data_IF_074726555720
#
_entry.id   IF_074726555720
#
_cell.length_a   1.000
_cell.length_b   1.000
_cell.length_c   1.000
_cell.angle_alpha   90.00
_cell.angle_beta   90.00
_cell.angle_gamma   90.00
#
_symmetry.space_group_name_H-M   'P 1'
#
loop_
_entity.id
_entity.type
_entity.pdbx_description
1 polymer ?
#
# COMPACT_ATOMS: atom_id res chain seq x y z
N UNK A 1 -8.99 5.35 18.98
CA UNK A 1 -10.25 4.23 18.61
C UNK A 1 -9.38 3.98 17.20
N UNK A 2 -10.16 2.29 16.82
CA UNK A 2 -9.59 1.86 15.77
C UNK A 2 -10.71 1.71 14.23
N UNK A 3 -10.07 2.27 13.66
CA UNK A 3 -10.84 2.55 12.22
C UNK A 3 -10.51 1.52 11.42
N UNK A 4 -9.80 0.44 11.11
CA UNK A 4 -9.74 -0.55 10.08
C UNK A 4 -9.34 -1.73 11.12
N UNK A 5 -9.56 -3.32 10.75
CA UNK A 5 -9.28 -4.27 12.24
C UNK A 5 -9.56 -5.13 11.35
N UNK A 6 -8.88 -6.09 11.12
CA UNK A 6 -8.53 -7.67 10.71
C UNK A 6 -8.12 -8.45 11.53
N UNK A 7 -9.52 -9.41 12.14
CA UNK A 7 -9.28 -10.35 12.76
C UNK A 7 -9.26 -11.82 12.07
N UNK A 8 -8.67 -12.68 12.14
CA UNK A 8 -8.55 -14.13 12.04
C UNK A 8 -8.51 -14.24 10.73
N UNK A 9 -7.73 -13.09 9.97
CA UNK A 9 -8.28 -13.68 7.98
C UNK A 9 -7.43 -14.61 7.69
N UNK A 10 -8.03 -15.41 6.98
CA UNK A 10 -7.33 -16.32 5.66
C UNK A 10 -7.85 -16.72 4.79
N UNK A 11 -7.28 -17.10 3.61
CA UNK A 11 -7.38 -16.95 2.47
C UNK A 11 -6.43 -17.35 1.97
N UNK A 12 -6.95 -18.04 0.52
CA UNK A 12 -6.59 -18.80 -0.80
C UNK A 12 -6.64 -19.05 -1.91
N UNK A 13 -5.53 -19.30 -2.65
CA UNK A 13 -5.47 -19.55 -3.96
C UNK A 13 -5.40 -20.39 -4.68
N UNK A 14 -6.01 -21.43 -5.54
CA UNK A 14 -5.96 -22.60 -6.13
C UNK A 14 -5.46 -23.36 -5.00
N UNK A 15 -5.94 -23.66 -3.59
CA UNK A 15 -6.20 -24.03 -2.64
C UNK A 15 -4.19 -23.52 -2.03
N UNK A 16 -3.57 -22.84 -2.69
CA UNK A 16 -2.43 -22.63 -1.72
C UNK A 16 -3.18 -21.73 -0.95
N UNK A 17 -2.32 -22.06 0.72
CA UNK A 17 -2.97 -20.81 1.55
C UNK A 17 -1.98 -19.63 1.18
N UNK A 18 -2.44 -18.33 1.35
CA UNK A 18 -1.42 -17.37 1.10
C UNK A 18 -2.16 -16.49 2.75
N UNK A 19 -2.83 -16.10 3.12
CA UNK A 19 -2.70 -15.71 4.28
C UNK A 19 -3.76 -16.63 5.60
N UNK A 20 -3.30 -16.86 6.33
CA UNK A 20 -3.23 -17.98 7.64
C UNK A 20 -3.60 -17.12 8.82
N UNK A 21 -4.69 -16.96 9.54
CA UNK A 21 -5.13 -16.15 10.44
C UNK A 21 -4.59 -14.82 11.31
N UNK A 22 -4.36 -14.32 9.90
CA UNK A 22 -4.09 -12.89 10.21
C UNK A 22 -4.62 -11.76 10.57
N UNK A 23 -4.47 -11.08 12.27
CA UNK A 23 -4.76 -10.02 12.95
C UNK A 23 -4.05 -9.07 13.01
N UNK A 24 -4.72 -7.74 12.43
CA UNK A 24 -4.09 -6.59 12.36
C UNK A 24 -5.20 -5.15 12.91
N UNK A 25 -4.82 -3.94 13.32
CA UNK A 25 -5.68 -3.18 13.95
C UNK A 25 -4.62 -1.42 13.09
N UNK A 26 -5.76 -0.75 12.36
CA UNK A 26 -5.18 0.38 11.90
C UNK A 26 -6.19 1.18 13.23
N UNK A 27 -5.20 2.26 13.70
CA UNK A 27 -5.92 3.27 14.73
C UNK A 27 -6.12 4.28 13.72
N UNK A 28 -7.38 4.86 14.30
CA UNK A 28 -7.87 5.97 13.55
C UNK A 28 -6.50 7.63 13.75
N UNK A 29 -6.55 8.24 12.60
CA UNK A 29 -5.62 9.10 12.22
C UNK A 29 -4.40 8.65 12.83
N UNK A 30 -3.52 7.58 12.25
CA UNK A 30 -2.55 6.80 11.89
C UNK A 30 -2.00 5.89 11.16
N UNK A 31 -0.49 5.95 10.48
CA UNK A 31 -0.37 5.44 9.57
C UNK A 31 0.37 3.94 10.07
N UNK A 32 -0.15 2.52 9.45
CA UNK A 32 -0.11 1.34 9.37
C UNK A 32 1.07 1.12 8.56
N UNK A 33 2.30 0.39 8.15
CA UNK A 33 2.44 0.13 7.52
C UNK A 33 2.47 -1.72 7.59
N UNK A 34 2.28 -2.53 6.25
CA UNK A 34 2.77 -3.94 5.92
C UNK A 34 3.33 -4.09 5.58
N UNK A 35 4.56 -4.50 6.16
CA UNK A 35 6.19 -5.00 5.58
C UNK A 35 5.73 -6.62 5.46
N UNK A 36 6.96 -6.72 4.71
CA UNK A 36 7.50 -8.16 4.73
C UNK A 36 7.82 -8.42 3.31
N UNK A 37 8.76 -9.56 3.02
CA UNK A 37 9.16 -10.56 2.00
C UNK A 37 8.18 -10.33 0.60
N UNK A 38 8.75 -10.07 -0.87
CA UNK A 38 7.73 -10.57 -2.00
C UNK A 38 6.98 -11.93 -2.01
N UNK A 39 5.81 -11.44 -1.95
CA UNK A 39 4.91 -13.06 -1.57
C UNK A 39 4.88 -13.55 -0.85
N UNK A 40 5.04 -12.41 0.56
CA UNK A 40 4.24 -12.80 2.24
C UNK A 40 3.00 -12.60 1.94
N UNK A 41 1.78 -11.69 0.96
CA UNK A 41 0.77 -11.62 0.95
C UNK A 41 0.19 -10.72 1.65
N UNK A 42 0.81 -9.20 1.38
CA UNK A 42 0.52 -8.28 1.20
C UNK A 42 -0.13 -7.53 0.59
N UNK A 43 -0.38 -7.55 -0.71
CA UNK A 43 -1.69 -6.84 -1.71
C UNK A 43 -2.92 -7.72 -1.45
N UNK A 44 -2.20 -8.97 -0.97
CA UNK A 44 -4.22 -9.75 -0.79
C UNK A 44 -4.46 -9.14 0.69
N UNK A 45 -3.61 -9.05 1.78
CA UNK A 45 -4.32 -8.37 2.44
C UNK A 45 -5.04 -7.26 2.41
N UNK A 46 -4.63 -6.03 1.66
CA UNK A 46 -4.80 -5.08 1.54
C UNK A 46 -6.07 -5.27 1.12
N UNK A 47 -6.13 -5.56 -0.16
CA UNK A 47 -7.67 -5.90 -0.86
C UNK A 47 -8.65 -6.58 -0.16
N UNK A 48 -8.33 -7.46 0.88
CA UNK A 48 -9.00 -7.77 2.06
C UNK A 48 -9.63 -6.68 2.60
N UNK A 49 -8.91 -6.22 3.58
CA UNK A 49 -9.11 -5.03 4.22
C UNK A 49 -9.68 -3.66 3.41
N UNK A 50 -9.57 -3.40 2.05
CA UNK A 50 -10.03 -2.76 1.31
C UNK A 50 -11.93 -3.47 0.94
N UNK A 51 -12.06 -4.65 1.20
CA UNK A 51 -13.26 -5.03 0.49
C UNK A 51 -13.34 -5.52 -0.30
N UNK A 52 -12.65 -5.55 -1.86
CA UNK A 52 -12.05 -5.62 -2.83
C UNK A 52 -12.19 -7.59 -2.91
N UNK A 53 -11.92 -8.01 -1.87
CA UNK A 53 -11.52 -9.43 -1.60
C UNK A 53 -12.32 -10.26 -0.41
N UNK A 54 -12.95 -11.09 -0.40
CA UNK A 54 -13.99 -11.72 0.90
C UNK A 54 -12.71 -12.65 0.95
N UNK A 55 -12.48 -13.05 2.66
CA UNK A 55 -11.79 -13.89 2.95
C UNK A 55 -12.42 -15.28 3.18
N UNK A 56 -10.93 -16.27 3.73
CA UNK A 56 -12.48 -17.94 3.89
C UNK A 56 -12.37 -18.15 5.12
N UNK A 57 -11.54 -17.37 5.74
CA UNK A 57 -12.02 -16.96 7.26
C UNK A 57 -11.63 -15.68 7.78
N UNK A 58 -12.35 -15.46 8.62
CA UNK A 58 -12.32 -14.50 9.75
C UNK A 58 -13.08 -13.19 9.51
N UNK A 59 -13.30 -11.82 9.81
CA UNK A 59 -13.55 -10.16 9.54
C UNK A 59 -12.61 -9.51 9.55
N UNK A 60 -13.02 -8.38 8.68
CA UNK A 60 -12.50 -7.15 8.52
C UNK A 60 -13.51 -6.41 8.98
N UNK A 61 -13.26 -5.72 10.13
CA UNK A 61 -14.10 -4.59 10.47
C UNK A 61 -13.94 -2.94 10.50
N UNK A 62 -14.37 -1.95 10.22
CA UNK A 62 -14.74 -0.79 9.42
C UNK A 62 -15.35 0.36 10.65
N UNK A 63 -14.32 1.07 11.56
CA UNK A 63 -15.33 1.35 12.80
C UNK A 63 -16.48 0.50 13.40
N UNK A 64 -15.87 -0.58 13.86
CA UNK A 64 -16.41 -1.75 14.74
C UNK A 64 -17.30 -2.56 13.68
N UNK A 65 -17.89 -2.27 12.73
CA UNK A 65 -19.19 -2.79 11.74
C UNK A 65 -18.70 -3.84 10.70
N UNK A 66 -19.00 -4.90 10.81
CA UNK A 66 -18.21 -6.27 9.65
C UNK A 66 -18.37 -5.16 8.15
N UNK A 67 -17.17 -5.48 7.51
CA UNK A 67 -17.17 -5.00 6.19
C UNK A 67 -18.41 -5.49 5.21
N UNK A 68 -18.37 -6.79 5.43
CA UNK A 68 -19.14 -7.93 4.80
C UNK A 68 -20.74 -7.22 4.88
N UNK A 69 -21.15 -6.81 6.00
CA UNK A 69 -22.40 -6.26 6.09
C UNK A 69 -22.97 -4.83 5.35
N UNK A 70 -21.92 -3.95 4.94
CA UNK A 70 -22.25 -2.74 4.50
C UNK A 70 -22.09 -2.85 2.99
N UNK A 71 -23.38 -2.04 2.23
CA UNK A 71 -23.52 -2.34 0.96
C UNK A 71 -22.24 -1.25 0.27
N UNK A 72 -21.63 -2.52 -0.58
CA UNK A 72 -20.14 -2.05 -1.31
C UNK A 72 -20.22 -0.69 -1.20
N UNK A 73 -21.08 -0.02 -1.72
CA UNK A 73 -21.19 1.32 -2.11
C UNK A 73 -20.61 2.24 -0.95
N UNK A 74 -21.45 1.61 0.53
CA UNK A 74 -21.51 2.19 1.97
C UNK A 74 -19.33 2.05 2.43
N UNK A 75 -18.99 1.36 1.97
CA UNK A 75 -17.62 0.87 1.87
C UNK A 75 -16.61 1.75 1.04
N UNK A 76 -17.19 1.90 -0.38
CA UNK A 76 -16.44 2.47 -1.36
C UNK A 76 -16.00 4.00 -1.04
N UNK A 77 -17.52 4.37 0.06
CA UNK A 77 -17.34 6.17 0.31
C UNK A 77 -16.61 6.22 1.67
N UNK A 78 -15.61 4.85 2.32
CA UNK A 78 -15.05 5.15 3.45
C UNK A 78 -13.97 4.55 3.13
N UNK A 79 -13.54 4.05 2.81
CA UNK A 79 -12.26 2.98 1.73
C UNK A 79 -12.03 3.56 0.43
N UNK A 80 -10.76 3.72 0.61
CA UNK A 80 -10.11 4.32 -1.14
C UNK A 80 -8.98 3.52 -1.04
N UNK A 81 -8.77 2.84 -2.14
CA UNK A 81 -7.35 1.76 -2.50
C UNK A 81 -6.83 2.54 -3.00
N UNK A 82 -5.31 2.51 -3.53
CA UNK A 82 -4.32 3.10 -4.57
C UNK A 82 -3.75 1.90 -4.50
N UNK A 83 -3.58 1.04 -5.79
CA UNK A 83 -3.37 -0.15 -6.20
C UNK A 83 -1.83 0.36 -7.13
N UNK A 84 -1.19 -1.10 -7.01
CA UNK A 84 0.04 -0.80 -8.29
C UNK A 84 -0.30 -0.88 -9.32
N UNK A 85 -0.41 0.66 -9.90
CA UNK A 85 -0.48 0.59 -11.38
C UNK A 85 -1.38 -0.06 -11.94
N UNK A 86 -3.01 0.59 -12.21
CA UNK A 86 -3.52 -0.66 -13.23
C UNK A 86 -3.12 0.10 -14.69
N UNK A 87 -2.59 -0.14 -15.32
CA UNK A 87 -2.56 0.05 -17.11
C UNK A 87 -3.73 1.02 -17.51
N UNK A 88 -3.68 1.82 -17.85
CA UNK A 88 -4.93 3.03 -18.09
C UNK A 88 -4.49 3.29 -19.76
N UNK A 89 -5.24 1.72 -20.13
CA UNK A 89 -5.23 2.02 -21.77
C UNK A 89 -6.22 3.47 -22.64
N UNK A 90 -6.88 3.96 -21.85
CA UNK A 90 -7.30 5.12 -22.14
C UNK A 90 -7.01 6.30 -22.15
N UNK A 91 -7.17 7.22 -23.30
CA UNK A 91 -6.51 8.44 -23.39
C UNK A 91 -7.61 9.63 -22.73
N UNK A 92 -7.44 9.09 -21.61
CA UNK A 92 -8.31 10.75 -20.30
C UNK A 92 -7.37 11.54 -19.46
N UNK A 93 -7.83 12.63 -19.10
CA UNK A 93 -7.44 13.68 -18.68
C UNK A 93 -7.11 13.08 -16.92
N UNK A 94 -6.13 13.99 -16.38
CA UNK A 94 -6.05 13.98 -14.68
C UNK A 94 -7.14 14.32 -14.56
N UNK A 95 -8.37 15.08 -14.51
CA UNK A 95 -9.46 15.70 -14.27
C UNK A 95 -10.27 14.69 -14.31
N UNK A 96 -10.26 13.55 -15.50
CA UNK A 96 -11.15 12.57 -15.90
C UNK A 96 -10.94 11.52 -14.51
N UNK A 97 -9.30 11.18 -14.25
CA UNK A 97 -9.19 10.38 -13.56
C UNK A 97 -9.49 10.43 -12.19
N UNK A 98 -9.41 11.64 -11.53
CA UNK A 98 -9.37 12.62 -10.39
C UNK A 98 -11.11 12.16 -10.16
N UNK A 99 -11.86 12.83 -11.24
CA UNK A 99 -13.33 12.75 -11.07
C UNK A 99 -13.90 11.05 -10.72
N UNK A 100 -13.01 10.32 -11.19
CA UNK A 100 -13.38 8.75 -10.92
C UNK A 100 -13.39 8.61 -9.48
N UNK A 101 -12.91 9.48 -8.24
CA UNK A 101 -13.19 9.20 -7.50
C UNK A 101 -14.41 9.28 -6.29
N UNK A 102 -15.09 10.56 -7.56
CA UNK A 102 -16.64 10.50 -6.96
C UNK A 102 -17.27 9.40 -7.16
N UNK A 103 -17.53 8.62 -8.02
CA UNK A 103 -18.23 7.36 -8.21
C UNK A 103 -19.16 6.55 -7.28
N UNK A 104 -18.69 6.94 -6.27
CA UNK A 104 -19.21 6.03 -4.55
C UNK A 104 -20.63 6.99 -4.68
N UNK A 105 -20.21 8.47 -5.17
CA UNK A 105 -21.58 9.48 -4.05
C UNK A 105 -22.80 9.86 -5.98
N UNK A 106 -22.04 9.29 -7.20
CA UNK A 106 -22.89 9.74 -8.02
C UNK A 106 -23.77 8.55 -8.40
N UNK A 107 -25.21 9.23 -8.37
CA UNK A 107 -26.40 8.04 -9.50
C UNK A 107 -25.49 7.82 -11.12
N UNK A 108 -26.71 6.82 -11.60
CA UNK A 108 -26.14 6.15 -12.64
C UNK A 108 -25.96 6.92 -13.96
N UNK A 109 -26.59 7.90 -13.83
CA UNK A 109 -26.65 9.21 -15.11
C UNK A 109 -26.45 10.23 -14.48
N UNK A 110 -25.86 10.55 -13.04
CA UNK A 110 -26.22 12.15 -12.72
C UNK A 110 -24.52 12.80 -12.90
N UNK A 111 -24.14 13.52 -13.16
CA UNK A 111 -23.29 14.52 -13.37
C UNK A 111 -22.25 14.87 -12.20
N UNK A 112 -21.31 15.90 -12.54
CA UNK A 112 -20.31 16.05 -11.17
C UNK A 112 -21.39 17.25 -10.88
N UNK A 113 -21.67 17.39 -9.02
CA UNK A 113 -22.27 17.96 -8.53
C UNK A 113 -21.52 19.52 -8.23
N UNK A 114 -21.81 20.31 -7.17
CA UNK A 114 -20.94 21.40 -6.58
C UNK A 114 -19.66 20.60 -5.46
N UNK A 115 -20.59 19.56 -4.53
CA UNK A 115 -19.26 18.83 -3.62
C UNK A 115 -19.01 18.48 -3.98
N UNK A 116 -18.53 17.59 -5.17
CA UNK A 116 -17.84 16.94 -6.05
C UNK A 116 -16.62 17.50 -6.93
N UNK A 117 -17.15 18.53 -7.32
CA UNK A 117 -15.97 19.27 -7.84
C UNK A 117 -15.15 20.02 -6.98
N UNK A 118 -15.99 20.68 -5.89
CA UNK A 118 -14.97 20.92 -4.37
C UNK A 118 -13.74 20.11 -4.12
N UNK A 119 -14.45 18.36 -4.30
CA UNK A 119 -13.62 17.57 -3.54
C UNK A 119 -12.32 17.23 -4.33
N UNK A 120 -12.49 17.40 -6.02
CA UNK A 120 -11.61 17.23 -6.65
C UNK A 120 -10.72 18.43 -6.88
N UNK A 121 -10.96 19.71 -6.72
CA UNK A 121 -10.04 20.54 -6.85
C UNK A 121 -9.43 20.48 -5.14
N UNK A 122 -9.83 20.09 -3.95
CA UNK A 122 -9.26 19.78 -2.96
C UNK A 122 -7.95 18.86 -3.08
N UNK A 123 -8.89 17.31 -3.70
CA UNK A 123 -7.64 16.32 -4.30
C UNK A 123 -6.35 16.76 -4.68
N UNK A 124 -6.86 17.47 -6.36
CA UNK A 124 -5.72 18.23 -6.90
C UNK A 124 -4.47 19.04 -6.62
N UNK A 125 -5.33 19.86 -5.27
CA UNK A 125 -4.48 20.67 -4.88
C UNK A 125 -3.49 20.03 -3.74
N UNK A 126 -4.05 18.67 -3.07
CA UNK A 126 -3.13 18.31 -1.64
C UNK A 126 -1.82 17.88 -2.70
N UNK A 127 -2.46 16.63 -3.76
CA UNK A 127 -1.17 16.36 -4.37
C UNK A 127 -0.44 17.04 -5.43
N UNK A 128 -0.53 17.90 -5.28
CA UNK A 128 0.43 18.94 -6.56
C UNK A 128 -0.13 18.93 -7.80
N UNK A 129 -1.25 18.40 -8.27
CA UNK A 129 -1.81 17.73 -9.32
C UNK A 129 -2.45 18.91 -10.38
N UNK A 130 -3.01 19.84 -10.07
CA UNK A 130 -3.91 21.46 -10.33
C UNK A 130 -3.07 21.68 -12.02
N UNK A 131 -1.67 21.88 -11.99
CA UNK A 131 -1.26 22.26 -13.19
C UNK A 131 -2.09 21.29 -14.41
N UNK A 132 -1.66 19.84 -13.72
CA UNK A 132 -1.61 18.63 -14.52
C UNK A 132 -3.09 18.30 -15.11
N UNK A 133 -3.99 19.28 -14.64
CA UNK A 133 -5.45 18.72 -14.77
C UNK A 133 -5.83 18.63 -16.10
N UNK A 134 -5.48 19.48 -17.45
CA UNK A 134 -6.38 19.21 -18.54
C UNK A 134 -5.23 18.02 -19.44
N UNK A 135 -4.25 17.51 -18.74
CA UNK A 135 -2.88 16.82 -19.51
C UNK A 135 -3.35 15.51 -19.64
N UNK A 136 -3.03 14.80 -20.59
CA UNK A 136 -3.53 13.37 -21.08
C UNK A 136 -2.95 12.19 -19.94
N UNK A 137 -3.49 11.36 -19.39
CA UNK A 137 -2.95 10.27 -18.28
C UNK A 137 -1.34 9.72 -19.16
N UNK A 138 -1.00 9.29 -20.31
CA UNK A 138 0.04 9.01 -21.11
C UNK A 138 1.34 10.00 -20.89
N UNK A 139 0.58 11.21 -20.86
CA UNK A 139 1.98 11.95 -21.14
C UNK A 139 2.83 11.97 -19.30
N UNK A 140 1.97 11.61 -18.56
CA UNK A 140 2.61 11.56 -16.97
C UNK A 140 3.76 10.44 -17.07
N UNK A 141 4.56 11.24 -16.23
CA UNK A 141 5.44 10.07 -15.74
C UNK A 141 5.27 9.26 -14.37
N UNK A 142 5.52 8.28 -13.56
CA UNK A 142 5.37 7.14 -13.33
C UNK A 142 5.20 8.31 -11.53
N UNK A 143 5.65 8.90 -11.22
CA UNK A 143 5.15 9.80 -9.93
C UNK A 143 4.29 10.82 -10.56
N UNK A 144 4.06 11.24 -11.58
CA UNK A 144 2.53 12.21 -11.91
C UNK A 144 1.65 11.34 -11.34
N UNK A 145 1.67 10.20 -12.81
CA UNK A 145 0.71 9.11 -12.39
C UNK A 145 0.38 8.68 -11.05
N UNK A 146 1.22 8.43 -10.15
CA UNK A 146 0.91 7.59 -9.09
C UNK A 146 0.62 9.29 -8.06
N UNK A 147 0.75 10.20 -8.30
CA UNK A 147 0.35 11.79 -7.54
C UNK A 147 -1.13 11.58 -8.21
N UNK A 148 -1.86 11.49 -9.62
CA UNK A 148 -2.85 11.60 -9.77
C UNK A 148 -3.96 10.37 -9.13
N UNK A 149 -3.55 8.90 -9.04
CA UNK A 149 -3.86 8.07 -7.88
C UNK A 149 -4.37 8.37 -7.32
N UNK A 150 -3.19 8.76 -6.37
CA UNK A 150 -3.55 9.29 -4.96
C UNK A 150 -4.46 10.59 -4.77
N UNK A 151 -4.30 11.46 -6.00
CA UNK A 151 -5.20 12.32 -5.48
C UNK A 151 -7.27 12.07 -6.13
N UNK A 152 -6.97 11.01 -6.97
CA UNK A 152 -8.47 10.08 -7.07
C UNK A 152 -8.70 9.25 -5.85
N UNK A 153 -8.05 8.70 -4.72
CA UNK A 153 -8.09 8.25 -4.21
C UNK A 153 -9.02 9.50 -2.85
N UNK A 154 -8.48 10.16 -2.55
CA UNK A 154 -8.68 11.68 -2.15
C UNK A 154 -10.09 12.40 -2.40
N UNK A 155 -10.25 12.61 -3.53
CA UNK A 155 -10.80 13.06 -4.00
C UNK A 155 -13.00 12.06 -3.47
N UNK A 156 -12.39 10.69 -3.28
CA UNK A 156 -13.52 9.51 -2.73
C UNK A 156 -13.93 10.12 -1.02
N UNK A 157 -12.90 11.40 -0.80
CA UNK A 157 -12.96 11.95 0.52
C UNK A 157 -13.11 10.53 1.53
N UNK A 158 -12.44 9.64 1.38
CA UNK A 158 -12.55 8.04 2.76
C UNK A 158 -11.85 8.46 3.98
N UNK A 159 -12.11 7.53 4.94
CA UNK A 159 -11.80 7.35 6.56
C UNK A 159 -10.68 7.12 6.30
N UNK A 160 -10.78 5.96 5.67
CA UNK A 160 -9.36 4.94 5.39
C UNK A 160 -8.94 5.24 4.38
N UNK A 161 -7.53 5.51 4.03
CA UNK A 161 -6.89 4.83 2.80
C UNK A 161 -6.23 3.88 2.60
N UNK A 162 -5.92 3.26 1.97
CA UNK A 162 -4.89 1.46 1.67
C UNK A 162 -4.29 1.85 0.40
N UNK A 163 -2.71 1.67 0.91
CA UNK A 163 -1.97 1.80 -0.27
C UNK A 163 -1.26 0.96 -0.65
N UNK A 164 -1.14 -0.06 -2.03
CA UNK A 164 -0.23 -0.96 -2.19
C UNK A 164 1.22 -0.15 -3.17
N UNK A 165 2.18 -0.34 -1.95
CA UNK A 165 3.45 -0.04 -2.79
C UNK A 165 3.31 1.40 -3.70
N UNK A 166 2.82 2.67 -2.82
CA UNK A 166 2.85 3.49 -3.25
C UNK A 166 4.09 4.28 -3.53
N UNK A 167 5.61 3.78 -2.89
CA UNK A 167 6.37 4.23 -3.13
C UNK A 167 7.23 3.73 -4.38
N UNK A 168 7.28 2.59 -4.77
CA UNK A 168 7.82 1.84 -6.06
C UNK A 168 7.98 2.73 -7.35
N UNK A 169 8.95 2.41 -7.64
CA UNK A 169 9.35 3.40 -9.21
C UNK A 169 9.21 4.34 -9.13
N UNK A 170 9.66 4.89 -7.64
CA UNK A 170 9.66 6.64 -7.74
C UNK A 170 10.95 7.19 -7.52
N UNK A 171 11.51 7.96 -8.00
CA UNK A 171 12.86 8.32 -7.26
C UNK A 171 12.37 8.80 -5.53
N UNK A 172 13.69 9.01 -5.34
CA UNK A 172 13.93 9.59 -3.65
C UNK A 172 13.29 10.73 -3.20
N UNK A 173 12.85 11.49 -4.37
CA UNK A 173 12.39 13.12 -3.83
C UNK A 173 10.47 12.70 -3.71
N UNK A 174 9.74 11.80 -4.76
CA UNK A 174 8.47 12.32 -4.94
C UNK A 174 8.37 10.88 -3.90
N UNK A 175 9.22 9.60 -3.10
CA UNK A 175 8.56 8.75 -2.24
C UNK A 175 8.42 9.68 -0.82
N UNK A 176 9.40 10.81 -1.02
CA UNK A 176 9.57 11.38 0.21
C UNK A 176 7.91 13.03 0.35
N UNK A 177 7.87 12.80 -0.56
CA UNK A 177 6.72 13.65 -0.75
C UNK A 177 5.48 13.09 -0.80
N UNK A 178 5.26 11.70 -1.15
CA UNK A 178 4.58 10.68 -0.85
C UNK A 178 3.66 10.58 0.34
N UNK A 179 4.94 10.08 1.15
CA UNK A 179 4.92 9.80 2.31
C UNK A 179 5.05 10.90 3.76
N UNK A 180 5.46 12.13 3.16
CA UNK A 180 5.19 13.41 4.17
C UNK A 180 3.55 13.57 4.03
N UNK A 181 2.93 13.29 2.50
CA UNK A 181 1.62 13.89 2.36
C UNK A 181 0.80 12.90 2.98
N UNK A 182 1.01 11.69 3.20
CA UNK A 182 0.18 10.35 4.03
C UNK A 182 -0.06 11.14 5.16
N UNK A 183 1.47 11.34 6.00
CA UNK A 183 1.28 11.23 7.23
C UNK A 183 0.73 12.56 7.45
N UNK A 184 0.63 13.82 6.70
CA UNK A 184 0.03 14.70 7.28
C UNK A 184 -1.48 15.07 6.96
N UNK A 185 -2.15 14.03 6.29
CA UNK A 185 -3.84 13.84 6.26
C UNK A 185 -4.09 12.93 7.40
N UNK A 186 -5.19 14.10 7.86
CA UNK A 186 -6.37 13.79 9.38
C UNK A 186 -6.93 12.39 9.06
N UNK A 187 -7.13 11.50 8.58
CA UNK A 187 -6.93 10.33 8.21
C UNK A 187 -6.18 8.75 8.17
N UNK A 188 -7.02 7.73 8.38
CA UNK A 188 -6.14 6.40 8.52
C UNK A 188 -5.68 5.76 7.22
N UNK A 189 -4.47 5.60 7.50
CA UNK A 189 -3.40 5.25 6.50
C UNK A 189 -3.07 3.70 6.68
N UNK A 190 -3.66 2.70 5.90
CA UNK A 190 -2.80 1.27 5.53
C UNK A 190 -1.69 1.42 4.05
N UNK A 191 -0.66 1.14 4.26
CA UNK A 191 0.03 1.14 3.53
C UNK A 191 1.06 0.01 3.43
N UNK A 192 1.32 -0.93 2.13
CA UNK A 192 2.11 -2.00 1.86
C UNK A 192 3.44 -0.80 1.75
N UNK A 193 4.74 -1.48 2.18
CA UNK A 193 5.94 -0.86 2.37
C UNK A 193 7.23 -2.22 2.15
N UNK A 194 8.67 -1.89 1.43
CA UNK A 194 9.44 -2.84 1.20
C UNK A 194 10.40 -1.97 2.04
N UNK A 195 10.58 -0.74 2.10
CA UNK A 195 11.82 -0.34 2.70
C UNK A 195 11.53 -0.05 4.62
N UNK A 196 12.39 -0.53 5.40
CA UNK A 196 12.21 -0.37 6.47
C UNK A 196 12.81 0.81 6.68
N UNK A 197 13.42 1.36 6.94
CA UNK A 197 13.72 3.07 7.04
C UNK A 197 12.43 3.94 7.06
N UNK A 198 11.78 3.97 5.41
CA UNK A 198 10.59 4.81 5.29
C UNK A 198 9.32 4.39 6.27
N UNK A 199 9.37 2.91 6.40
CA UNK A 199 8.30 2.53 7.38
C UNK A 199 8.40 3.40 8.89
N UNK A 200 9.79 2.87 8.91
CA UNK A 200 10.31 3.27 10.56
C UNK A 200 10.04 5.17 10.81
N UNK A 201 10.07 5.91 9.19
CA UNK A 201 10.63 7.29 9.69
C UNK A 201 9.01 8.10 9.71
N UNK A 202 8.38 7.05 9.09
CA UNK A 202 7.30 7.45 8.40
C UNK A 202 5.68 7.10 8.55
N UNK A 203 5.46 5.92 9.36
CA UNK A 203 4.44 4.78 9.86
C UNK A 203 5.05 5.35 11.58
N UNK A 204 3.65 5.29 12.22
CA UNK A 204 3.29 5.14 13.42
C UNK A 204 3.24 3.18 14.32
N UNK A 205 3.19 3.04 13.31
CA UNK A 205 2.76 1.22 14.03
C UNK A 205 3.26 0.56 12.34
N UNK A 206 4.13 -0.54 12.62
CA UNK A 206 4.41 -1.60 11.76
C UNK A 206 3.62 -2.90 12.08
N UNK A 207 3.18 -3.97 10.74
CA UNK A 207 2.74 -5.20 11.08
C UNK A 207 3.56 -5.94 9.95
N UNK A 208 4.52 -6.87 10.61
CA UNK A 208 5.47 -7.52 9.83
C UNK A 208 4.91 -8.77 9.14
N UNK A 209 4.32 -9.08 7.68
CA UNK A 209 3.86 -10.13 7.45
C UNK A 209 4.74 -11.28 6.72
N UNK A 210 4.53 -12.21 7.17
CA UNK A 210 5.80 -13.71 7.03
C UNK A 210 5.14 -14.66 6.57
N UNK A 211 5.31 -15.70 5.18
CA UNK A 211 4.53 -16.81 5.07
C UNK A 211 3.21 -16.54 5.79
N UNK A 212 2.56 -15.91 5.02
CA UNK A 212 1.43 -15.67 5.31
C UNK A 212 0.58 -15.43 6.89
N UNK A 213 1.79 -15.07 7.56
CA UNK A 213 1.47 -14.93 9.37
C UNK A 213 1.74 -13.46 10.38
N UNK A 214 1.76 -13.09 10.51
CA UNK A 214 2.13 -11.86 11.23
C UNK A 214 3.17 -12.55 11.96
N UNK A 215 4.53 -11.85 12.13
CA UNK A 215 5.49 -12.14 12.62
C UNK A 215 6.06 -11.07 13.80
N UNK A 216 5.19 -10.01 13.23
CA UNK A 216 5.50 -8.66 14.19
C UNK A 216 4.48 -7.49 14.04
N UNK A 217 4.09 -7.26 14.72
CA UNK A 217 3.42 -5.75 15.53
C UNK A 217 3.40 -4.59 16.43
N UNK A 218 3.54 -3.82 15.87
CA UNK A 218 4.13 -2.39 16.81
C UNK A 218 4.45 -1.57 16.56
N UNK A 219 5.02 -0.46 17.50
CA UNK A 219 6.14 0.59 16.58
C UNK A 219 7.25 -0.08 16.19
N UNK A 220 7.75 0.69 15.01
CA UNK A 220 9.10 0.75 14.40
C UNK A 220 10.22 0.16 15.21
N UNK A 221 9.99 1.57 16.29
CA UNK A 221 11.39 0.95 17.42
C UNK A 221 11.36 -0.54 17.84
N UNK A 222 9.86 -0.89 18.39
CA UNK A 222 9.80 -2.22 19.11
C UNK A 222 9.62 -3.35 18.10
N UNK A 223 9.51 -3.34 16.71
CA UNK A 223 9.28 -4.41 16.20
C UNK A 223 10.46 -4.47 15.07
N UNK A 224 11.63 -3.45 14.30
CA UNK A 224 12.35 -3.50 13.74
C UNK A 224 13.81 -3.79 14.54
N UNK A 225 14.22 -5.31 15.04
CA UNK A 225 15.09 -5.51 15.38
C UNK A 225 16.07 -6.48 14.66
N UNK A 226 17.06 -6.39 14.75
CA UNK A 226 18.63 -7.09 14.30
C UNK A 226 17.70 -8.79 14.01
N UNK A 227 16.86 -9.13 14.83
CA UNK A 227 17.05 -10.95 15.18
C UNK A 227 15.71 -10.75 14.20
N UNK A 228 14.85 -9.98 14.22
CA UNK A 228 13.78 -9.75 13.15
C UNK A 228 13.85 -9.63 11.52
N UNK A 229 14.82 -8.66 11.32
CA UNK A 229 15.81 -8.76 9.86
C UNK A 229 16.20 -10.06 9.81
N UNK A 230 16.83 -10.47 10.10
CA UNK A 230 17.19 -11.80 10.14
C UNK A 230 16.45 -12.95 9.63
N UNK A 231 15.31 -13.20 10.95
CA UNK A 231 14.60 -14.26 10.38
C UNK A 231 13.44 -13.63 9.30
N UNK A 232 13.09 -12.75 9.47
CA UNK A 232 11.91 -12.79 8.45
C UNK A 232 12.58 -12.21 6.85
N UNK A 233 14.05 -11.79 6.16
CA UNK A 233 14.26 -10.98 5.34
C UNK A 233 15.38 -12.00 4.86
N UNK A 234 15.83 -12.78 5.89
CA UNK A 234 17.37 -13.49 5.73
C UNK A 234 18.60 -12.82 5.12
N UNK A 235 18.83 -11.81 6.18
CA UNK A 235 19.49 -10.49 5.86
C UNK A 235 20.07 -10.22 7.35
N UNK A 236 21.50 -10.25 7.28
CA UNK A 236 22.53 -9.72 8.33
C UNK A 236 22.02 -8.02 8.52
N UNK A 237 21.82 -7.30 9.67
CA UNK A 237 21.42 -6.26 9.82
C UNK A 237 22.17 -5.13 11.14
N UNK A 238 22.23 -4.34 11.34
CA UNK A 238 22.69 -3.62 12.41
C UNK A 238 21.29 -2.61 12.52
N UNK A 239 20.72 -2.15 13.83
CA UNK A 239 19.67 -1.29 14.08
C UNK A 239 20.04 -0.22 15.03
N UNK A 240 20.10 0.79 14.72
CA UNK A 240 20.39 1.98 15.67
C UNK A 240 18.89 3.18 15.68
N UNK A 241 19.51 4.08 16.39
CA UNK A 241 18.72 5.00 16.59
C UNK A 241 19.33 5.95 15.62
N UNK A 242 18.55 6.99 14.91
CA UNK A 242 19.03 8.06 14.23
C UNK A 242 19.22 9.54 14.82
N UNK A 243 20.09 9.90 15.05
CA UNK A 243 20.18 11.35 15.73
C UNK A 243 19.63 12.08 15.28
N UNK A 244 18.84 12.14 14.09
CA UNK A 244 18.16 13.64 13.32
C UNK A 244 17.13 13.22 13.94
N UNK A 245 15.99 11.89 13.49
CA UNK A 245 14.95 11.88 13.98
C UNK A 245 14.28 10.91 14.79
N UNK A 246 15.36 10.58 15.24
CA UNK A 246 15.10 9.67 16.64
C UNK A 246 14.25 8.18 16.10
N UNK A 247 14.41 8.04 14.74
CA UNK A 247 13.36 6.70 14.62
C UNK A 247 14.37 5.68 14.17
N UNK A 248 14.91 4.29 14.59
CA UNK A 248 14.86 2.81 14.23
C UNK A 248 15.86 3.45 12.46
N UNK A 249 17.05 2.94 12.17
CA UNK A 249 17.91 2.79 11.15
C UNK A 249 18.57 1.78 11.06
N UNK A 250 17.58 0.76 10.09
CA UNK A 250 18.51 -0.30 9.68
C UNK A 250 19.26 -0.81 8.64
N UNK A 251 20.55 -0.65 8.87
CA UNK A 251 21.68 -0.72 8.30
C UNK A 251 22.32 -2.32 7.76
N UNK A 252 22.42 -2.74 6.81
CA UNK A 252 22.22 -3.92 5.77
C UNK A 252 23.34 -3.98 6.17
N UNK A 253 23.75 -5.72 6.53
CA UNK A 253 25.28 -5.84 5.89
C UNK A 253 25.56 -7.07 5.13
N UNK A 254 24.81 -7.99 5.04
CA UNK A 254 24.49 -9.25 3.90
C UNK A 254 24.10 -10.26 4.07
N UNK A 255 23.36 -10.88 3.44
CA UNK A 255 22.63 -12.43 3.19
C UNK A 255 23.45 -13.04 4.49
N UNK A 256 22.66 -13.64 4.63
CA UNK A 256 22.87 -15.16 5.77
C UNK A 256 23.47 -16.04 5.44
N UNK A 257 24.63 -16.38 4.98
CA UNK A 257 25.28 -17.13 4.91
C UNK A 257 25.02 -18.56 5.40
N UNK A 258 24.71 -19.19 4.51
CA UNK A 258 23.43 -20.87 4.72
C UNK A 258 22.88 -21.20 3.42
N UNK A 259 22.26 -20.25 2.69
CA UNK A 259 21.50 -20.86 1.56
C UNK A 259 22.05 -20.08 0.19
N UNK A 260 22.91 -20.27 0.26
CA UNK A 260 23.03 -20.61 -1.49
C UNK A 260 22.38 -21.60 -2.42
N UNK A 261 21.63 -21.37 -2.75
CA UNK A 261 20.46 -22.06 -3.97
C UNK A 261 21.48 -21.74 -5.50
N UNK A 262 22.14 -22.68 -5.78
CA UNK A 262 22.87 -23.01 -7.21
C UNK A 262 22.26 -22.18 -7.90
N UNK A 263 22.50 -21.04 -8.08
CA UNK A 263 22.61 -20.78 -9.87
C UNK A 263 22.72 -22.20 -10.84
N UNK A 264 21.71 -22.39 -11.76
CA UNK A 264 21.22 -23.58 -12.53
C UNK A 264 22.22 -22.92 -13.41
N UNK A 265 23.69 -23.55 -13.80
CA UNK A 265 24.72 -23.65 -14.73
C UNK A 265 23.79 -23.30 -15.89
N UNK A 266 24.16 -21.88 -16.79
CA UNK A 266 23.35 -22.11 -17.81
C UNK A 266 24.64 -23.16 -19.19
N UNK A 267 23.94 -24.04 -18.92
CA UNK A 267 24.33 -24.85 -20.04
C UNK A 267 24.86 -24.64 -21.44
N UNK A 268 26.45 -25.43 -21.99
CA UNK A 268 26.64 -24.81 -22.99
C UNK A 268 26.06 -24.22 -24.05
N UNK A 269 26.15 -23.12 -24.84
CA UNK A 269 25.42 -22.66 -25.83
C UNK A 269 25.90 -23.50 -26.84
N UNK A 270 24.93 -24.42 -27.24
CA UNK A 270 25.21 -25.09 -29.13
C UNK A 270 25.26 -23.85 -30.30
N UNK A 271 26.59 -23.65 -30.74
CA UNK A 271 27.06 -23.02 -31.56
C UNK A 271 25.91 -23.84 -33.00
N UNK A 272 24.81 -23.29 -33.74
CA UNK A 272 24.93 -23.65 -34.63
C UNK A 272 25.64 -23.46 -35.62
N UNK A 273 26.13 -24.35 -36.21
CA UNK A 273 26.91 -24.44 -37.92
C UNK A 273 26.03 -24.59 -38.56
N UNK A 274 26.28 -23.30 -39.49
CA UNK A 274 25.71 -23.05 -40.65
C UNK A 274 26.40 -23.89 -41.69
N UNK A 275 25.37 -24.39 -42.22
CA UNK A 275 26.08 -24.93 -43.43
C UNK A 275 24.72 -24.41 -44.57
#
# INVERSE_FOLDING_TARGET
MTALEANGITWSVDRTRILDGVSIRARSNGVLAVLGPNGAGKTSLLRILAGLRRPDAGTVLLGGEPVRSLPRRAVARRVAIVEQSPEVHTDITVDDTVALGRTPYRGTFAGLDGEDRAAIEQALALTGMRAYRSRSWRTLSGGEQQRAQLARALAQQPEVIVLDEPTNHLDIRYQLDVLTLLRSLDMTVVTALHDLNLAARYCDRVAVLHAGRIAATGTPAAVLTPELVRSVYGVEAVVDTSPHTGAPVVTYLGGVSGRSTPVPDPGPHRRRQTE
#
